data_IF_111008071176
#
_entry.id   IF_111008071176
#
_cell.length_a   1.000
_cell.length_b   1.000
_cell.length_c   1.000
_cell.angle_alpha   90.00
_cell.angle_beta   90.00
_cell.angle_gamma   90.00
#
_symmetry.space_group_name_H-M   'P 1'
#
loop_
_entity.id
_entity.type
_entity.pdbx_description
1 polymer ?
#
# COMPACT_ATOMS: atom_id res chain seq x y z
N UNK A 1 15.94 0.33 -29.54
CA UNK A 1 15.44 0.89 -31.01
C UNK A 1 17.25 0.52 -31.55
N UNK A 2 18.16 0.49 -30.64
CA UNK A 2 19.58 0.08 -31.41
C UNK A 2 19.09 -1.78 -31.65
N UNK A 3 18.86 -2.49 -30.88
CA UNK A 3 18.51 -3.84 -30.99
C UNK A 3 17.58 -4.70 -32.50
N UNK A 4 16.99 -3.71 -33.19
CA UNK A 4 16.02 -3.60 -34.08
C UNK A 4 16.19 -2.88 -35.23
N UNK A 5 17.18 -1.57 -35.08
CA UNK A 5 16.94 -0.12 -36.26
C UNK A 5 18.74 0.15 -36.29
N UNK A 6 18.26 -0.11 -37.41
CA UNK A 6 20.29 0.75 -37.83
C UNK A 6 20.12 1.79 -38.69
N UNK A 7 21.71 2.01 -39.19
CA UNK A 7 21.55 3.57 -40.09
C UNK A 7 22.40 2.99 -40.89
N UNK A 8 22.50 3.07 -42.52
CA UNK A 8 23.75 3.53 -43.22
C UNK A 8 23.34 4.53 -43.72
N UNK A 9 24.87 4.96 -43.57
CA UNK A 9 25.03 6.39 -44.55
C UNK A 9 25.46 6.08 -46.14
N UNK A 10 25.27 6.74 -47.07
CA UNK A 10 25.49 6.30 -48.46
C UNK A 10 25.63 7.70 -48.81
N UNK A 11 27.13 7.38 -49.07
CA UNK A 11 28.38 8.44 -49.67
C UNK A 11 27.81 8.59 -51.18
N UNK A 12 27.87 9.46 -51.91
CA UNK A 12 28.02 9.23 -53.51
C UNK A 12 29.25 8.76 -53.52
N UNK A 13 29.61 8.32 -54.63
CA UNK A 13 31.23 8.00 -54.92
C UNK A 13 32.05 9.43 -55.27
N UNK A 14 31.45 10.12 -56.21
CA UNK A 14 31.92 11.91 -56.36
C UNK A 14 32.87 12.15 -54.62
N UNK A 15 32.31 11.99 -53.82
CA UNK A 15 32.57 12.68 -52.33
C UNK A 15 33.17 12.00 -51.62
N UNK A 16 33.36 10.60 -51.82
CA UNK A 16 34.16 9.15 -51.57
C UNK A 16 35.27 9.07 -51.79
N UNK A 17 36.74 9.24 -51.24
CA UNK A 17 38.36 8.48 -52.33
C UNK A 17 38.28 6.95 -51.20
N UNK A 18 37.74 6.55 -50.09
CA UNK A 18 38.39 5.53 -49.46
C UNK A 18 37.08 4.84 -48.48
N UNK A 19 36.02 5.05 -48.53
CA UNK A 19 34.72 4.78 -47.59
C UNK A 19 34.43 3.74 -47.64
N UNK A 20 33.86 3.15 -46.40
CA UNK A 20 33.12 2.09 -46.30
C UNK A 20 32.12 2.13 -45.60
N UNK A 21 31.24 1.16 -46.17
CA UNK A 21 30.10 1.36 -45.58
C UNK A 21 30.16 0.55 -44.30
N UNK A 22 29.38 1.17 -43.19
CA UNK A 22 29.10 0.77 -41.81
C UNK A 22 27.37 1.03 -41.37
N UNK A 23 27.37 0.27 -40.83
CA UNK A 23 25.91 -0.15 -39.96
C UNK A 23 26.27 0.34 -38.79
N UNK A 24 25.36 1.53 -37.98
CA UNK A 24 25.43 2.47 -37.18
C UNK A 24 23.85 2.34 -36.44
N UNK A 25 24.22 2.62 -34.67
CA UNK A 25 22.98 2.44 -33.81
C UNK A 25 22.80 4.52 -34.19
N UNK A 26 21.65 4.78 -33.40
CA UNK A 26 21.12 6.08 -33.47
C UNK A 26 22.01 7.14 -33.06
N UNK A 27 22.97 6.33 -31.97
CA UNK A 27 24.24 7.62 -31.28
C UNK A 27 25.38 7.73 -32.25
N UNK A 28 25.00 6.97 -32.46
CA UNK A 28 26.41 7.61 -33.70
C UNK A 28 26.39 7.49 -34.98
N UNK A 29 24.86 7.60 -35.42
CA UNK A 29 24.25 8.26 -36.05
C UNK A 29 24.23 9.89 -36.09
N UNK A 30 24.34 10.08 -34.71
CA UNK A 30 23.98 11.86 -34.67
C UNK A 30 25.36 12.42 -34.40
N UNK A 31 26.26 11.17 -33.28
CA UNK A 31 27.49 12.06 -33.57
C UNK A 31 28.38 12.47 -34.52
N UNK A 32 28.02 11.49 -35.65
CA UNK A 32 28.83 11.75 -37.06
C UNK A 32 28.03 12.89 -37.76
N UNK A 33 27.05 13.02 -37.78
CA UNK A 33 26.20 14.06 -38.05
C UNK A 33 26.46 15.60 -37.69
N UNK A 34 26.19 15.63 -36.13
CA UNK A 34 27.26 17.15 -35.70
C UNK A 34 28.39 17.12 -35.65
N UNK A 35 29.47 16.16 -35.54
CA UNK A 35 30.79 16.47 -35.85
C UNK A 35 30.77 16.92 -37.48
N UNK A 36 30.23 16.27 -38.69
CA UNK A 36 30.59 16.72 -39.85
C UNK A 36 29.58 18.05 -40.11
N UNK A 37 28.55 18.79 -39.41
CA UNK A 37 28.36 19.28 -39.38
C UNK A 37 28.97 20.86 -38.99
N UNK A 38 29.32 20.27 -37.77
CA UNK A 38 30.40 21.37 -37.56
C UNK A 38 32.04 21.72 -38.07
N UNK A 39 32.35 20.97 -38.68
CA UNK A 39 33.18 20.26 -39.79
C UNK A 39 33.02 21.93 -40.53
N UNK A 40 31.76 21.48 -41.57
CA UNK A 40 31.82 22.16 -42.57
C UNK A 40 30.82 23.33 -42.30
N UNK A 41 30.53 23.93 -41.31
CA UNK A 41 30.52 25.34 -40.56
C UNK A 41 31.45 25.94 -40.60
N UNK A 42 32.58 25.45 -39.52
CA UNK A 42 33.62 26.07 -39.73
C UNK A 42 34.41 26.14 -40.56
N UNK A 43 34.06 26.11 -42.19
CA UNK A 43 34.60 26.20 -43.21
C UNK A 43 33.93 27.41 -44.32
N UNK A 44 33.44 28.24 -43.38
CA UNK A 44 32.49 29.28 -43.82
C UNK A 44 33.49 30.39 -44.31
N UNK A 45 32.59 30.62 -45.90
CA UNK A 45 33.09 31.34 -47.05
C UNK A 45 31.67 31.96 -47.59
N UNK A 46 31.38 33.25 -47.78
CA UNK A 46 29.67 33.45 -48.21
C UNK A 46 29.21 32.75 -49.38
N UNK A 47 29.29 32.25 -50.07
CA UNK A 47 28.93 31.67 -51.29
C UNK A 47 29.65 29.95 -51.60
N UNK A 48 30.01 29.19 -50.73
CA UNK A 48 30.41 28.07 -51.18
C UNK A 48 30.44 26.76 -50.26
N UNK A 49 30.06 27.30 -49.03
CA UNK A 49 30.19 25.90 -47.55
C UNK A 49 28.60 25.51 -47.81
N UNK A 50 27.71 26.36 -48.42
CA UNK A 50 26.16 26.25 -48.04
C UNK A 50 25.46 24.94 -48.78
N UNK A 51 26.58 24.31 -50.00
CA UNK A 51 25.73 23.07 -50.41
C UNK A 51 25.75 21.79 -49.33
N UNK A 52 27.07 22.10 -48.60
CA UNK A 52 27.73 20.96 -48.03
C UNK A 52 26.82 20.90 -46.40
N UNK A 53 26.87 22.30 -46.04
CA UNK A 53 26.32 22.19 -44.85
C UNK A 53 24.93 22.14 -44.70
N UNK A 54 24.45 22.83 -45.91
CA UNK A 54 22.63 22.23 -46.02
C UNK A 54 22.81 20.56 -46.25
N UNK A 55 23.20 19.86 -47.03
CA UNK A 55 23.19 18.49 -46.41
C UNK A 55 23.66 18.10 -45.03
N UNK A 56 24.71 18.62 -44.55
CA UNK A 56 24.28 18.02 -43.26
C UNK A 56 23.60 18.22 -41.84
N UNK A 57 23.03 20.01 -42.31
CA UNK A 57 21.88 20.38 -41.75
C UNK A 57 20.91 19.50 -41.61
N UNK A 58 20.40 19.24 -42.91
CA UNK A 58 19.34 18.67 -43.25
C UNK A 58 19.29 17.03 -42.68
N UNK A 59 19.97 16.30 -42.92
CA UNK A 59 20.71 15.35 -41.65
C UNK A 59 20.59 15.73 -40.35
N UNK A 60 21.34 16.64 -39.52
CA UNK A 60 20.86 16.76 -38.50
C UNK A 60 19.75 17.42 -37.70
N UNK A 61 19.43 18.36 -38.42
CA UNK A 61 17.24 18.34 -38.06
C UNK A 61 16.46 16.56 -38.04
N UNK A 62 16.57 16.49 -39.13
CA UNK A 62 16.16 14.88 -39.43
C UNK A 62 16.18 14.03 -38.02
N UNK A 63 17.52 13.93 -37.47
CA UNK A 63 17.99 13.41 -36.14
C UNK A 63 17.36 13.86 -35.41
N UNK A 64 17.68 15.44 -35.01
CA UNK A 64 16.93 15.75 -33.47
C UNK A 64 15.14 15.83 -34.01
N UNK A 65 14.33 16.21 -35.08
CA UNK A 65 13.31 15.32 -35.36
C UNK A 65 13.17 14.27 -34.56
N UNK A 66 13.86 13.06 -34.95
CA UNK A 66 13.75 11.80 -34.00
C UNK A 66 13.80 11.73 -32.48
N UNK A 67 14.85 12.51 -32.55
CA UNK A 67 14.93 12.65 -30.75
C UNK A 67 14.16 13.42 -29.94
N UNK A 68 13.95 14.48 -30.34
CA UNK A 68 12.57 14.69 -29.66
C UNK A 68 11.33 13.80 -29.78
N UNK A 69 11.07 13.29 -30.92
CA UNK A 69 10.14 12.34 -30.99
C UNK A 69 10.22 11.34 -29.70
N UNK A 70 11.92 10.82 -29.70
CA UNK A 70 11.74 9.62 -29.13
C UNK A 70 11.75 10.29 -27.11
N UNK A 71 12.18 11.70 -27.17
CA UNK A 71 11.70 11.98 -25.68
C UNK A 71 10.30 12.72 -25.70
N UNK A 72 9.76 12.14 -26.22
CA UNK A 72 8.00 12.73 -26.22
C UNK A 72 7.11 11.28 -25.93
N UNK A 73 8.09 10.27 -25.50
CA UNK A 73 6.64 8.98 -26.06
C UNK A 73 6.59 8.67 -24.46
N UNK A 74 5.62 8.66 -23.98
CA UNK A 74 5.16 7.46 -22.53
C UNK A 74 5.48 6.22 -22.28
N UNK A 75 5.01 5.79 -23.32
CA UNK A 75 5.77 4.48 -24.07
C UNK A 75 6.02 3.49 -25.56
N UNK A 76 7.58 2.63 -24.77
CA UNK A 76 8.01 2.58 -26.43
C UNK A 76 7.23 1.83 -27.18
N UNK A 77 6.25 2.37 -28.17
CA UNK A 77 5.69 1.15 -28.95
C UNK A 77 6.99 1.17 -30.26
N UNK A 78 6.89 0.09 -30.87
CA UNK A 78 7.91 -0.39 -31.91
C UNK A 78 7.56 0.24 -33.24
N UNK A 79 6.17 -0.18 -33.79
CA UNK A 79 5.71 0.05 -34.86
C UNK A 79 5.71 1.42 -34.52
N UNK A 80 5.36 2.43 -33.90
CA UNK A 80 5.19 3.71 -34.02
C UNK A 80 6.26 4.35 -34.13
N UNK A 81 7.19 4.06 -33.68
CA UNK A 81 8.64 4.40 -33.61
C UNK A 81 9.53 3.95 -34.85
N UNK A 82 9.09 2.70 -36.10
CA UNK A 82 9.34 2.36 -36.80
C UNK A 82 8.90 3.42 -38.01
N UNK A 83 7.40 3.58 -37.60
CA UNK A 83 6.67 4.08 -39.12
C UNK A 83 6.97 5.79 -39.19
N UNK A 84 7.49 6.42 -38.13
CA UNK A 84 7.80 7.58 -37.68
C UNK A 84 9.46 7.68 -38.26
N UNK A 85 10.10 6.75 -38.11
CA UNK A 85 11.29 6.88 -39.22
C UNK A 85 11.37 6.61 -40.36
N UNK A 86 10.70 5.64 -41.02
CA UNK A 86 10.60 5.61 -42.31
C UNK A 86 9.73 6.92 -43.45
N UNK A 87 8.90 7.58 -42.24
CA UNK A 87 8.40 9.33 -43.13
C UNK A 87 9.74 10.08 -43.00
N UNK A 88 10.84 9.58 -42.70
CA UNK A 88 12.05 10.86 -42.65
C UNK A 88 12.97 9.79 -43.95
N UNK A 89 13.22 8.76 -43.57
CA UNK A 89 13.89 7.86 -44.19
C UNK A 89 13.54 6.53 -44.88
N UNK A 90 12.85 7.01 -46.20
CA UNK A 90 11.77 6.23 -47.09
C UNK A 90 12.62 4.97 -47.28
N UNK A 91 14.01 4.98 -47.75
CA UNK A 91 15.06 4.16 -48.18
C UNK A 91 14.97 2.76 -46.91
N UNK A 92 14.97 1.47 -46.91
CA UNK A 92 14.81 0.54 -45.91
C UNK A 92 14.99 -0.39 -46.92
N UNK A 93 16.30 -1.38 -45.82
CA UNK A 93 16.16 -3.30 -46.12
C UNK A 93 16.25 -3.69 -45.19
N UNK A 94 16.08 -5.30 -45.33
CA UNK A 94 16.46 -6.40 -43.80
C UNK A 94 17.05 -6.77 -43.93
N UNK A 95 18.18 -7.12 -42.78
CA UNK A 95 19.01 -7.55 -42.74
C UNK A 95 19.28 -8.26 -41.49
N UNK A 96 19.36 -9.48 -41.21
CA UNK A 96 19.21 -10.80 -40.54
C UNK A 96 18.24 -10.17 -39.32
N UNK A 97 16.91 -9.72 -39.85
CA UNK A 97 15.87 -9.41 -38.77
C UNK A 97 16.43 -7.80 -38.44
N UNK A 98 17.14 -7.13 -38.76
CA UNK A 98 17.26 -5.26 -38.33
C UNK A 98 16.45 -4.81 -39.53
N UNK A 99 15.81 -3.66 -39.13
CA UNK A 99 15.48 -3.04 -40.07
C UNK A 99 16.50 -2.13 -40.44
N UNK A 100 17.09 -1.87 -41.79
CA UNK A 100 18.03 -0.31 -42.01
C UNK A 100 18.09 0.41 -42.89
N UNK A 101 18.08 1.48 -42.07
CA UNK A 101 17.34 2.98 -42.92
C UNK A 101 19.06 3.58 -43.39
N UNK A 102 18.67 3.71 -44.88
CA UNK A 102 19.78 4.28 -45.91
C UNK A 102 19.82 5.89 -46.15
N UNK A 103 20.66 6.24 -45.50
CA UNK A 103 20.90 7.98 -45.31
C UNK A 103 22.03 8.34 -46.38
N UNK A 104 21.26 8.78 -47.26
CA UNK A 104 21.77 9.29 -48.79
C UNK A 104 22.70 10.61 -48.69
N UNK A 105 24.00 11.27 -48.47
CA UNK A 105 24.72 12.12 -47.97
C UNK A 105 25.34 12.53 -49.48
N UNK A 106 25.63 13.34 -50.32
CA UNK A 106 26.15 14.26 -51.37
C UNK A 106 27.28 14.78 -50.65
N UNK A 107 27.88 14.35 -49.95
CA UNK A 107 29.42 15.50 -49.26
C UNK A 107 30.59 14.70 -48.76
N UNK A 108 31.52 14.64 -48.36
CA UNK A 108 32.67 14.03 -47.96
C UNK A 108 32.42 14.22 -46.63
N UNK A 109 32.53 12.57 -45.91
CA UNK A 109 32.59 12.52 -44.47
C UNK A 109 33.47 12.10 -44.21
N UNK A 110 34.15 12.55 -43.12
CA UNK A 110 34.99 12.00 -42.04
C UNK A 110 35.22 10.96 -41.15
N UNK A 111 34.73 9.79 -41.44
CA UNK A 111 34.74 8.62 -41.58
C UNK A 111 35.44 7.58 -42.82
N UNK A 112 35.76 8.66 -44.15
CA UNK A 112 36.58 7.95 -45.00
C UNK A 112 38.00 8.11 -44.48
N UNK A 113 38.48 7.20 -44.92
CA UNK A 113 40.39 6.63 -44.39
C UNK A 113 40.78 7.47 -45.15
N UNK A 114 40.95 7.89 -45.92
CA UNK A 114 41.35 9.45 -46.93
C UNK A 114 40.97 11.11 -46.45
N UNK A 115 39.98 11.10 -45.65
CA UNK A 115 39.14 12.14 -45.15
C UNK A 115 40.15 13.57 -45.13
N UNK A 116 41.48 13.00 -44.52
CA UNK A 116 42.75 14.15 -44.06
C UNK A 116 43.36 14.81 -45.38
N UNK A 117 43.08 13.52 -46.54
CA UNK A 117 43.69 13.88 -47.44
C UNK A 117 42.37 15.05 -48.30
N UNK A 118 41.47 14.96 -47.99
CA UNK A 118 40.52 16.01 -48.86
C UNK A 118 40.60 17.30 -48.28
N UNK A 119 40.59 17.28 -46.80
CA UNK A 119 40.54 17.73 -45.45
C UNK A 119 41.87 19.44 -46.21
N UNK A 120 43.16 18.61 -46.16
CA UNK A 120 44.35 19.29 -46.39
C UNK A 120 44.25 20.22 -47.93
N UNK A 121 43.41 19.11 -49.20
CA UNK A 121 43.08 19.79 -49.93
C UNK A 121 42.21 21.37 -49.87
N UNK A 122 41.22 20.95 -49.30
CA UNK A 122 40.08 22.03 -49.01
C UNK A 122 40.94 23.43 -48.22
N UNK A 123 41.77 23.10 -47.73
CA UNK A 123 42.68 24.44 -46.77
C UNK A 123 43.57 24.69 -48.21
N UNK A 124 44.44 24.10 -49.11
CA UNK A 124 44.82 24.54 -50.00
C UNK A 124 44.25 25.34 -50.87
N UNK A 125 42.91 24.93 -51.10
CA UNK A 125 42.39 25.69 -52.50
C UNK A 125 41.87 26.48 -52.04
N UNK A 126 40.94 26.81 -50.72
CA UNK A 126 40.43 27.98 -50.33
C UNK A 126 41.80 29.59 -50.28
N UNK A 127 42.85 28.73 -49.79
CA UNK A 127 43.83 30.13 -50.47
C UNK A 127 44.57 30.76 -51.49
N UNK A 128 43.31 29.54 -53.09
CA UNK A 128 43.86 29.99 -54.07
C UNK A 128 42.94 30.71 -54.61
N UNK A 129 41.57 30.10 -54.48
CA UNK A 129 40.06 30.23 -55.03
C UNK A 129 39.30 30.05 -54.09
N UNK A 130 37.93 31.02 -54.18
CA UNK A 130 36.60 30.57 -53.62
C UNK A 130 35.87 30.35 -54.54
N UNK A 131 35.80 30.20 -55.45
CA UNK A 131 34.94 29.60 -56.91
C UNK A 131 34.75 28.08 -56.94
N UNK A 132 33.37 28.00 -56.62
CA UNK A 132 33.00 26.49 -56.73
C UNK A 132 33.70 25.49 -56.55
N UNK A 133 33.82 25.18 -54.89
CA UNK A 133 34.78 23.92 -54.35
C UNK A 133 34.01 23.03 -54.04
N UNK A 134 32.56 22.90 -54.40
CA UNK A 134 31.88 21.69 -54.37
C UNK A 134 32.33 20.78 -56.12
N UNK A 135 32.42 21.43 -56.97
CA UNK A 135 33.62 20.96 -58.27
C UNK A 135 34.98 20.61 -57.97
N UNK A 136 35.56 21.80 -57.27
CA UNK A 136 37.09 21.37 -56.84
C UNK A 136 37.16 20.33 -56.14
N UNK A 137 36.18 19.71 -55.30
CA UNK A 137 36.38 18.29 -54.21
C UNK A 137 35.79 17.19 -55.06
N UNK A 138 35.39 17.59 -56.02
CA UNK A 138 34.48 16.39 -57.04
C UNK A 138 35.74 16.06 -58.00
N UNK A 139 36.58 17.16 -58.55
CA UNK A 139 37.42 16.91 -59.78
C UNK A 139 38.70 16.09 -58.79
N UNK A 140 39.10 16.93 -57.43
CA UNK A 140 40.12 16.35 -56.32
C UNK A 140 39.95 14.81 -56.61
N UNK A 141 38.57 14.45 -55.62
CA UNK A 141 38.31 12.64 -55.56
C UNK A 141 38.08 11.89 -56.78
N UNK A 142 37.84 12.71 -57.74
CA UNK A 142 37.99 12.02 -58.93
C UNK A 142 39.45 11.77 -59.82
N UNK A 143 40.29 12.74 -59.52
CA UNK A 143 41.76 12.58 -59.85
C UNK A 143 42.59 11.75 -58.93
N UNK A 144 42.01 11.88 -57.61
CA UNK A 144 42.66 10.68 -56.40
C UNK A 144 42.76 9.31 -56.90
N UNK A 145 41.35 9.30 -57.79
CA UNK A 145 41.06 7.28 -57.92
C UNK A 145 41.81 7.54 -59.28
N UNK A 146 42.05 8.53 -60.09
CA UNK A 146 42.42 8.75 -61.65
C UNK A 146 43.32 9.21 -61.82
N UNK A 147 44.94 8.65 -61.62
CA UNK A 147 46.17 9.69 -62.04
C UNK A 147 46.63 10.35 -63.12
N UNK A 148 46.19 9.48 -64.02
CA UNK A 148 46.31 9.40 -65.98
C UNK A 148 45.25 10.93 -66.07
N UNK A 149 43.96 11.21 -65.37
CA UNK A 149 43.61 12.48 -65.78
C UNK A 149 44.32 13.86 -65.47
N UNK A 150 45.29 13.64 -64.29
CA UNK A 150 46.14 15.17 -64.00
C UNK A 150 46.25 16.31 -65.45
N UNK A 151 46.81 15.88 -65.82
CA UNK A 151 47.28 16.67 -67.54
C UNK A 151 45.83 17.62 -67.74
N UNK A 152 44.67 16.52 -68.20
CA UNK A 152 43.76 17.19 -68.70
C UNK A 152 43.37 18.51 -68.03
N UNK A 153 42.92 17.96 -66.86
CA UNK A 153 42.39 18.89 -65.74
C UNK A 153 43.54 20.06 -65.37
N UNK A 154 44.83 19.69 -65.20
CA UNK A 154 45.88 20.88 -65.49
C UNK A 154 45.79 21.91 -66.32
N UNK A 155 45.62 22.00 -67.74
CA UNK A 155 45.51 22.86 -68.60
C UNK A 155 43.70 23.27 -68.71
N UNK A 156 43.13 23.21 -67.78
CA UNK A 156 41.84 23.78 -67.76
C UNK A 156 42.23 25.34 -67.32
N UNK A 157 41.33 26.30 -67.57
CA UNK A 157 41.00 27.51 -67.49
C UNK A 157 40.59 27.67 -66.03
N UNK A 158 39.69 26.97 -65.76
CA UNK A 158 38.95 26.59 -64.34
C UNK A 158 39.48 26.48 -63.10
N UNK A 159 39.22 27.17 -62.22
CA UNK A 159 39.51 27.08 -61.01
C UNK A 159 40.13 25.83 -60.59
N UNK A 160 38.41 25.43 -60.51
CA UNK A 160 37.77 24.63 -59.88
C UNK A 160 37.96 22.63 -60.47
N UNK A 161 38.76 22.88 -61.64
CA UNK A 161 39.59 21.83 -62.54
C UNK A 161 41.04 21.75 -62.07
N UNK A 162 41.69 23.13 -62.47
CA UNK A 162 43.11 23.33 -62.28
C UNK A 162 43.78 23.12 -61.16
N UNK A 163 43.50 23.77 -59.96
CA UNK A 163 44.09 23.68 -58.54
C UNK A 163 43.96 22.68 -58.37
N UNK A 164 42.80 21.28 -58.21
CA UNK A 164 42.87 20.23 -57.75
C UNK A 164 44.30 19.30 -58.18
N UNK A 165 44.34 19.39 -60.08
CA UNK A 165 45.61 18.55 -60.66
C UNK A 165 46.45 19.13 -60.01
N UNK A 166 47.27 20.45 -59.39
CA UNK A 166 48.05 20.93 -59.20
C UNK A 166 48.51 20.79 -57.83
N UNK A 167 47.35 20.64 -57.13
CA UNK A 167 47.93 20.09 -55.63
C UNK A 167 48.32 18.44 -55.81
N UNK A 168 47.46 17.63 -56.65
CA UNK A 168 47.87 16.16 -56.55
C UNK A 168 49.30 16.32 -57.31
N UNK A 169 49.86 16.40 -58.62
CA UNK A 169 50.62 16.84 -58.98
C UNK A 169 51.90 17.10 -57.95
N UNK A 170 51.87 18.32 -56.84
CA UNK A 170 52.67 18.85 -56.39
C UNK A 170 53.21 17.86 -55.07
N UNK A 171 52.18 16.81 -54.47
CA UNK A 171 52.39 16.20 -53.28
C UNK A 171 53.04 14.72 -54.50
N UNK A 172 52.84 14.42 -55.57
CA UNK A 172 53.68 13.44 -56.15
C UNK A 172 54.81 13.96 -56.65
N UNK A 173 55.32 15.07 -56.82
CA UNK A 173 56.90 15.59 -56.86
C UNK A 173 57.31 16.13 -55.60
N UNK A 174 56.68 16.29 -54.57
CA UNK A 174 56.86 16.58 -53.23
C UNK A 174 57.52 15.69 -52.33
N UNK A 175 57.83 14.44 -52.81
CA UNK A 175 57.57 13.15 -51.28
C UNK A 175 58.80 13.27 -50.50
N UNK A 176 59.59 14.15 -50.31
CA UNK A 176 60.99 13.79 -49.33
C UNK A 176 60.95 15.07 -48.37
N UNK A 177 60.91 16.06 -48.38
CA UNK A 177 61.32 17.56 -47.44
C UNK A 177 60.22 17.75 -46.69
N UNK A 178 58.95 18.32 -47.13
CA UNK A 178 57.93 18.48 -46.28
C UNK A 178 57.11 17.76 -44.88
N UNK A 179 57.39 15.90 -45.13
CA UNK A 179 56.45 15.59 -44.30
C UNK A 179 56.97 15.07 -42.92
N UNK A 180 58.25 15.60 -42.71
CA UNK A 180 58.52 15.83 -41.42
C UNK A 180 58.53 17.10 -39.99
N UNK A 181 58.49 18.36 -41.62
CA UNK A 181 57.93 19.72 -40.47
C UNK A 181 56.33 19.52 -39.97
N UNK A 182 55.61 19.48 -41.61
CA UNK A 182 54.43 19.07 -40.98
C UNK A 182 54.03 18.33 -40.39
N UNK A 183 54.65 17.10 -40.13
CA UNK A 183 54.38 15.87 -39.06
C UNK A 183 54.53 16.78 -37.38
N UNK A 184 55.54 17.19 -37.16
CA UNK A 184 55.54 17.91 -35.69
C UNK A 184 54.63 19.16 -35.77
N UNK A 185 54.25 19.87 -36.60
CA UNK A 185 53.62 21.38 -36.41
C UNK A 185 52.11 20.91 -36.61
N UNK A 186 51.73 19.88 -37.54
CA UNK A 186 50.09 19.92 -37.67
C UNK A 186 49.69 18.57 -37.28
N UNK A 187 50.41 17.66 -36.94
CA UNK A 187 49.95 16.44 -36.22
C UNK A 187 50.46 16.20 -34.71
N UNK A 188 51.77 16.06 -34.55
CA UNK A 188 52.28 16.13 -32.65
C UNK A 188 51.62 17.37 -31.72
N UNK A 189 51.64 18.80 -32.44
CA UNK A 189 51.39 19.99 -31.48
C UNK A 189 49.80 19.57 -31.12
N UNK A 190 48.77 19.29 -32.58
CA UNK A 190 47.28 19.03 -31.97
C UNK A 190 46.82 18.02 -31.53
N UNK A 191 47.88 16.77 -31.66
CA UNK A 191 47.25 15.65 -30.65
C UNK A 191 48.16 15.45 -29.62
N UNK A 192 48.35 16.82 -29.16
CA UNK A 192 49.36 16.66 -27.55
C UNK A 192 48.08 17.63 -27.01
N UNK A 193 47.53 18.53 -28.02
CA UNK A 193 46.51 19.20 -27.12
C UNK A 193 45.33 19.03 -27.10
N UNK A 194 44.76 17.62 -27.98
CA UNK A 194 43.72 17.22 -28.25
C UNK A 194 44.09 16.16 -26.90
N UNK A 195 45.14 15.61 -26.27
CA UNK A 195 45.46 14.38 -25.03
C UNK A 195 45.50 15.14 -24.16
N UNK A 196 45.84 16.11 -24.12
CA UNK A 196 45.50 17.12 -23.10
C UNK A 196 43.84 17.56 -22.97
N UNK A 197 43.16 18.37 -23.81
CA UNK A 197 41.75 18.32 -23.48
C UNK A 197 41.02 17.03 -23.55
N UNK A 198 41.44 15.69 -23.90
CA UNK A 198 40.72 14.56 -23.12
C UNK A 198 40.94 14.08 -22.38
N UNK A 199 42.58 14.81 -21.57
CA UNK A 199 42.44 14.15 -20.11
C UNK A 199 42.09 15.27 -19.36
N UNK A 200 41.74 16.34 -19.68
CA UNK A 200 40.86 17.18 -18.48
C UNK A 200 39.45 17.33 -18.14
N UNK A 201 38.95 16.89 -20.07
CA UNK A 201 37.09 16.26 -19.88
C UNK A 201 37.35 15.04 -19.18
N UNK A 202 38.09 14.19 -19.12
CA UNK A 202 38.40 12.81 -18.62
C UNK A 202 38.05 12.96 -16.86
N UNK A 203 38.77 13.87 -16.27
CA UNK A 203 38.87 14.83 -15.13
C UNK A 203 37.91 15.76 -14.44
N UNK A 204 37.49 16.29 -15.64
CA UNK A 204 36.02 16.48 -15.11
C UNK A 204 34.77 15.85 -15.31
N UNK A 205 34.96 14.62 -16.44
CA UNK A 205 33.43 13.89 -16.13
C UNK A 205 33.59 12.78 -14.64
N UNK A 206 35.27 12.21 -14.58
CA UNK A 206 35.17 11.91 -12.55
C UNK A 206 35.05 12.57 -11.84
N UNK A 207 34.91 13.68 -11.76
CA UNK A 207 34.47 14.78 -11.07
C UNK A 207 33.33 14.99 -10.30
N UNK A 208 32.08 14.43 -12.15
CA UNK A 208 31.12 15.42 -12.17
C UNK A 208 30.61 13.26 -11.82
N UNK A 209 31.00 12.36 -11.91
CA UNK A 209 30.46 11.07 -11.57
C UNK A 209 30.87 11.05 -10.28
N UNK A 210 31.57 11.67 -9.66
CA UNK A 210 32.12 11.26 -7.82
C UNK A 210 30.48 12.38 -7.12
N UNK A 211 30.60 13.20 -7.74
CA UNK A 211 29.44 14.37 -7.25
C UNK A 211 28.10 13.82 -7.34
N UNK A 212 27.71 12.96 -8.40
CA UNK A 212 26.74 12.35 -8.71
C UNK A 212 26.47 11.11 -7.45
N UNK A 213 27.69 10.66 -7.47
CA UNK A 213 27.60 9.13 -6.14
C UNK A 213 27.62 9.46 -5.26
N UNK A 214 28.14 10.84 -4.99
CA UNK A 214 27.85 11.51 -3.62
C UNK A 214 26.94 12.38 -3.39
N UNK A 215 25.63 12.76 -3.98
CA UNK A 215 24.28 12.96 -3.75
C UNK A 215 23.45 12.14 -4.00
N UNK A 216 23.67 11.14 -4.63
CA UNK A 216 22.88 9.82 -4.94
C UNK A 216 22.59 8.98 -3.43
N UNK A 217 24.14 9.13 -3.17
CA UNK A 217 24.29 8.40 -1.88
C UNK A 217 23.81 8.80 -0.98
N UNK A 218 23.92 10.11 -0.50
CA UNK A 218 23.26 11.26 0.57
C UNK A 218 21.88 11.11 0.64
N UNK A 219 21.14 10.95 -0.83
CA UNK A 219 19.67 11.08 -0.73
C UNK A 219 19.01 9.43 -0.27
N UNK A 220 20.06 8.60 -0.53
CA UNK A 220 19.98 6.95 -0.12
C UNK A 220 19.61 6.87 1.57
N UNK A 221 21.30 7.35 1.66
CA UNK A 221 21.35 7.66 3.30
C UNK A 221 19.78 7.85 3.89
N UNK A 222 19.82 9.20 4.07
CA UNK A 222 18.66 9.77 3.86
C UNK A 222 16.93 9.07 4.05
N UNK A 223 17.15 8.34 3.04
CA UNK A 223 15.99 7.64 2.98
C UNK A 223 15.45 6.75 3.47
N UNK A 224 17.16 6.01 3.87
CA UNK A 224 17.11 4.46 5.08
C UNK A 224 17.30 5.03 6.24
N UNK A 225 17.67 6.24 6.82
CA UNK A 225 16.91 6.82 8.01
C UNK A 225 15.71 7.26 8.16
N UNK A 226 15.35 7.42 6.99
CA UNK A 226 13.72 8.07 7.32
C UNK A 226 12.68 6.48 7.43
N UNK A 227 13.19 5.55 6.03
CA UNK A 227 12.39 4.50 7.01
C UNK A 227 12.71 3.59 7.88
N UNK A 228 14.02 3.68 8.50
CA UNK A 228 14.06 3.37 9.97
C UNK A 228 14.02 4.04 11.13
N UNK A 229 13.16 5.51 11.05
CA UNK A 229 12.44 6.17 11.97
C UNK A 229 11.09 5.68 11.68
N UNK A 230 10.43 5.35 10.21
CA UNK A 230 8.91 4.71 10.09
C UNK A 230 8.69 3.38 10.87
N UNK A 231 9.94 2.62 10.36
CA UNK A 231 9.57 1.17 11.26
C UNK A 231 9.71 1.18 12.37
N UNK A 232 10.20 2.01 12.99
CA UNK A 232 10.64 2.22 14.66
C UNK A 232 9.65 2.61 15.06
N UNK A 233 8.76 3.53 14.73
CA UNK A 233 7.47 4.32 14.98
C UNK A 233 6.05 3.34 15.21
N UNK A 234 6.74 2.85 13.85
CA UNK A 234 5.35 1.70 13.58
C UNK A 234 5.42 0.71 14.32
N UNK A 235 6.42 -0.04 14.75
CA UNK A 235 6.84 -1.14 15.77
C UNK A 235 6.16 -0.38 17.30
N UNK A 236 6.95 0.81 17.49
CA UNK A 236 5.95 1.20 19.11
C UNK A 236 4.64 1.30 18.84
N UNK A 237 4.29 1.60 18.03
CA UNK A 237 2.62 1.54 18.02
C UNK A 237 2.22 0.54 17.79
N UNK A 238 2.74 -0.58 17.23
CA UNK A 238 2.27 -2.11 17.38
C UNK A 238 2.50 -2.61 18.77
N UNK A 239 3.04 -1.92 19.47
CA UNK A 239 3.26 -2.76 20.46
C UNK A 239 2.43 -1.76 21.93
N UNK A 240 2.00 -1.14 21.33
CA UNK A 240 1.27 -0.06 22.24
C UNK A 240 -0.28 -0.48 21.99
N UNK A 241 -0.74 -1.06 20.63
CA UNK A 241 -1.91 -1.15 20.11
C UNK A 241 -2.02 -2.59 20.82
N UNK A 242 -0.79 -3.64 20.83
CA UNK A 242 -1.02 -5.22 21.27
C UNK A 242 -1.11 -5.01 22.58
N UNK A 243 -0.22 -4.14 23.48
CA UNK A 243 -0.50 -4.15 24.98
C UNK A 243 -2.29 -3.28 25.47
N UNK A 244 -3.19 -2.48 24.37
CA UNK A 244 -4.01 -1.77 24.63
C UNK A 244 -4.58 -2.85 24.28
N UNK A 245 -5.13 -3.29 23.52
CA UNK A 245 -5.96 -5.08 23.00
C UNK A 245 -5.94 -5.57 24.26
N UNK A 246 -4.98 -6.36 24.19
CA UNK A 246 -4.86 -7.39 25.40
C UNK A 246 -5.17 -6.77 26.88
N UNK A 247 -5.28 -5.79 26.97
CA UNK A 247 -5.43 -4.85 28.07
C UNK A 247 -7.29 -4.63 28.23
N UNK A 248 -7.51 -4.04 26.93
CA UNK A 248 -9.55 -4.72 26.30
C UNK A 248 -9.97 -6.00 26.66
N UNK A 249 -9.71 -6.75 25.95
CA UNK A 249 -9.36 -8.09 26.14
C UNK A 249 -9.80 -8.67 27.25
N UNK A 250 -8.74 -8.51 28.73
CA UNK A 250 -9.24 -8.77 29.52
C UNK A 250 -9.92 -8.41 30.54
N UNK A 251 -9.69 -6.90 30.14
CA UNK A 251 -11.18 -5.81 30.97
C UNK A 251 -12.75 -6.61 30.53
N UNK A 252 -12.57 -6.98 29.50
CA UNK A 252 -13.54 -7.64 28.75
C UNK A 252 -14.00 -9.09 29.24
N UNK A 253 -13.15 -9.81 29.46
CA UNK A 253 -13.45 -10.96 29.86
C UNK A 253 -13.48 -11.30 31.37
N UNK A 254 -12.73 -10.13 31.85
CA UNK A 254 -13.18 -10.14 33.92
C UNK A 254 -14.74 -9.55 33.83
N UNK A 255 -15.04 -8.24 33.00
CA UNK A 255 -16.65 -7.95 32.96
C UNK A 255 -17.47 -9.01 32.45
N UNK A 256 -17.21 -10.01 31.86
CA UNK A 256 -18.08 -10.75 30.64
C UNK A 256 -18.06 -12.09 32.27
N UNK A 257 -17.01 -12.18 32.78
CA UNK A 257 -16.91 -13.19 34.18
C UNK A 257 -17.77 -12.91 34.97
N UNK A 258 -17.82 -11.61 35.45
CA UNK A 258 -18.30 -11.15 36.57
C UNK A 258 -19.88 -10.64 36.48
N UNK A 259 -20.18 -10.46 35.19
CA UNK A 259 -21.65 -10.68 34.69
C UNK A 259 -22.38 -11.94 34.41
N UNK A 260 -21.52 -13.26 34.27
CA UNK A 260 -22.34 -14.65 34.34
C UNK A 260 -22.13 -15.19 35.83
N UNK A 261 -21.29 -14.63 36.64
CA UNK A 261 -21.44 -15.15 38.10
C UNK A 261 -22.41 -14.84 38.77
N UNK A 262 -22.97 -13.95 38.19
CA UNK A 262 -24.06 -12.61 39.06
C UNK A 262 -25.50 -12.50 38.62
N UNK A 263 -26.04 -13.02 36.92
CA UNK A 263 -27.02 -13.05 36.11
C UNK A 263 -27.68 -14.54 36.59
N UNK A 264 -26.67 -15.72 37.10
CA UNK A 264 -27.39 -17.29 37.01
C UNK A 264 -27.90 -16.97 38.10
N UNK A 265 -27.54 -16.62 39.45
CA UNK A 265 -28.26 -16.59 40.74
C UNK A 265 -29.66 -14.93 40.49
N UNK A 266 -29.62 -14.36 39.65
CA UNK A 266 -31.26 -13.70 39.78
C UNK A 266 -32.00 -14.37 39.11
N UNK A 267 -31.62 -14.69 38.18
CA UNK A 267 -32.64 -15.62 37.11
C UNK A 267 -33.31 -16.87 38.16
N UNK A 268 -32.62 -17.64 38.33
CA UNK A 268 -32.68 -18.56 39.59
C UNK A 268 -33.70 -18.33 40.89
N UNK A 269 -33.29 -16.81 41.03
CA UNK A 269 -34.31 -16.22 42.39
C UNK A 269 -36.06 -15.83 41.79
N UNK A 270 -35.40 -15.34 40.39
CA UNK A 270 -37.02 -14.97 39.90
C UNK A 270 -37.91 -16.08 39.39
N UNK A 271 -37.14 -17.40 38.95
CA UNK A 271 -37.46 -18.26 39.24
C UNK A 271 -38.64 -19.47 39.79
N UNK A 272 -37.89 -18.71 41.06
CA UNK A 272 -38.42 -19.31 42.31
C UNK A 272 -39.70 -18.73 43.00
N UNK A 273 -39.34 -17.55 42.77
CA UNK A 273 -40.75 -16.27 43.07
C UNK A 273 -41.48 -16.60 42.39
N UNK A 274 -41.49 -16.83 41.13
CA UNK A 274 -42.59 -17.27 40.19
C UNK A 274 -43.35 -18.05 40.35
N UNK A 275 -42.66 -19.95 40.61
CA UNK A 275 -42.79 -20.81 41.54
C UNK A 275 -43.49 -20.56 42.32
N UNK A 276 -43.34 -19.90 43.63
CA UNK A 276 -44.41 -19.97 44.71
C UNK A 276 -45.30 -18.73 44.76
N UNK A 277 -44.94 -17.72 43.90
CA UNK A 277 -46.52 -16.68 43.53
C UNK A 277 -47.50 -17.76 42.59
N UNK A 278 -47.06 -19.20 41.59
CA UNK A 278 -48.11 -19.99 41.43
C UNK A 278 -48.43 -20.89 42.35
N UNK A 279 -47.86 -21.04 43.31
CA UNK A 279 -48.51 -22.06 44.08
C UNK A 279 -49.41 -21.15 45.54
N UNK A 280 -48.68 -19.91 45.69
CA UNK A 280 -49.81 -18.89 46.51
C UNK A 280 -50.85 -18.27 45.95
N UNK A 281 -51.08 -18.43 44.52
CA UNK A 281 -52.34 -18.05 43.88
C UNK A 281 -53.12 -19.19 44.25
N UNK A 282 -52.84 -20.88 43.99
CA UNK A 282 -53.35 -21.94 44.04
C UNK A 282 -54.10 -22.03 45.08
N UNK A 283 -53.06 -22.06 46.22
CA UNK A 283 -53.25 -21.91 47.79
C UNK A 283 -54.78 -20.91 48.43
N UNK A 284 -53.92 -19.89 47.87
CA UNK A 284 -55.42 -18.73 47.66
C UNK A 284 -56.65 -19.11 46.98
N UNK A 285 -56.88 -19.65 46.16
CA UNK A 285 -57.98 -20.09 45.47
C UNK A 285 -58.82 -21.04 46.22
N UNK A 286 -57.35 -22.10 46.57
CA UNK A 286 -58.12 -23.42 47.40
C UNK A 286 -58.56 -22.79 48.69
N UNK A 287 -58.17 -21.97 49.48
CA UNK A 287 -58.57 -21.51 50.70
C UNK A 287 -60.00 -20.82 50.36
N UNK A 288 -60.04 -19.77 49.32
CA UNK A 288 -61.56 -19.33 49.05
C UNK A 288 -62.49 -20.52 49.20
N UNK A 289 -62.19 -21.55 47.97
CA UNK A 289 -62.75 -22.70 47.57
C UNK A 289 -63.34 -23.57 49.13
N UNK A 290 -62.51 -23.61 50.15
CA UNK A 290 -62.14 -24.79 51.19
C UNK A 290 -63.26 -24.32 52.32
N UNK A 291 -63.37 -22.35 52.26
CA UNK A 291 -64.09 -21.74 53.21
C UNK A 291 -65.16 -21.82 52.97
N UNK A 292 -65.95 -21.77 51.70
CA UNK A 292 -67.15 -22.31 51.35
C UNK A 292 -67.78 -23.33 51.21
N UNK A 293 -67.00 -24.20 50.79
CA UNK A 293 -67.28 -25.75 51.17
C UNK A 293 -67.29 -26.52 52.53
N UNK A 294 -66.87 -25.77 53.62
CA UNK A 294 -66.72 -25.46 54.75
C UNK A 294 -68.48 -24.62 55.66
N UNK A 295 -68.40 -23.38 54.85
CA UNK A 295 -69.52 -23.33 55.15
C UNK A 295 -71.09 -23.69 54.97
N UNK A 296 -70.97 -24.54 53.46
CA UNK A 296 -71.95 -25.75 53.07
C UNK A 296 -72.04 -26.87 54.22
N UNK A 297 -70.72 -27.60 54.45
CA UNK A 297 -70.84 -28.39 55.48
C UNK A 297 -71.56 -27.95 56.57
N UNK A 298 -71.13 -26.94 57.27
CA UNK A 298 -71.68 -26.37 58.30
C UNK A 298 -73.19 -26.02 58.60
N UNK A 299 -73.59 -25.53 57.77
CA UNK A 299 -75.17 -25.18 57.11
C UNK A 299 -75.73 -26.48 57.51
N UNK A 300 -75.45 -27.79 56.49
CA UNK A 300 -75.61 -28.65 56.43
C UNK A 300 -76.04 -29.29 58.03
N UNK A 301 -74.47 -29.43 58.70
CA UNK A 301 -74.18 -29.75 59.80
C UNK A 301 -75.32 -29.11 60.86
N UNK A 302 -75.73 -27.89 60.86
CA UNK A 302 -76.53 -27.18 61.46
C UNK A 302 -77.93 -27.81 61.34
N UNK A 303 -78.27 -27.59 60.40
CA UNK A 303 -79.81 -28.31 59.38
C UNK A 303 -80.09 -29.88 60.57
N UNK A 304 -79.03 -30.67 60.12
CA UNK A 304 -78.78 -31.95 60.56
C UNK A 304 -79.34 -32.13 62.38
N UNK A 305 -78.41 -31.21 62.99
CA UNK A 305 -78.87 -31.25 64.24
C UNK A 305 -80.15 -30.63 64.68
N UNK A 306 -80.59 -29.75 64.07
CA UNK A 306 -82.09 -29.42 64.14
C UNK A 306 -82.80 -30.51 64.13
N UNK A 307 -82.84 -30.85 62.63
CA UNK A 307 -84.07 -31.78 62.14
C UNK A 307 -84.05 -33.19 62.96
N UNK A 308 -82.91 -33.45 63.41
CA UNK A 308 -82.63 -34.68 63.70
C UNK A 308 -81.97 -34.66 65.62
N UNK A 309 -82.85 -34.25 66.59
CA UNK A 309 -81.94 -33.94 67.90
C UNK A 309 -81.27 -35.55 68.74
N UNK A 310 -80.43 -35.18 68.34
CA UNK A 310 -79.32 -36.08 68.84
C UNK A 310 -79.75 -36.36 69.92
N UNK A 311 -80.28 -37.91 70.36
CA UNK A 311 -80.79 -38.57 71.62
C UNK A 311 -79.68 -38.50 72.75
N UNK A 312 -78.56 -38.01 71.99
CA UNK A 312 -77.63 -37.96 73.42
C UNK A 312 -77.43 -36.95 74.35
N UNK A 313 -78.19 -36.26 74.08
CA UNK A 313 -78.35 -35.38 75.14
C UNK A 313 -79.37 -35.91 76.72
N UNK A 314 -79.99 -37.53 76.55
CA UNK A 314 -80.53 -38.18 77.62
C UNK A 314 -79.46 -39.15 77.66
N UNK A 315 -78.49 -39.52 77.37
CA UNK A 315 -77.25 -40.77 77.44
C UNK A 315 -75.96 -39.50 78.28
N UNK A 316 -75.87 -38.56 77.98
CA UNK A 316 -74.84 -37.60 78.91
C UNK A 316 -75.49 -36.01 79.10
N UNK A 317 -75.77 -36.32 80.68
CA UNK A 317 -76.87 -35.12 80.79
C UNK A 317 -75.96 -33.45 80.86
N UNK A 318 -74.80 -33.81 81.15
CA UNK A 318 -73.99 -32.76 81.35
C UNK A 318 -73.18 -31.94 79.96
N UNK A 319 -74.15 -32.23 78.59
CA UNK A 319 -73.90 -31.90 77.39
C UNK A 319 -74.75 -31.20 76.89
N UNK A 320 -74.81 -29.78 76.50
CA UNK A 320 -75.58 -29.31 75.77
C UNK A 320 -75.66 -29.67 74.38
N UNK A 321 -76.89 -29.31 73.88
CA UNK A 321 -76.87 -29.30 72.31
C UNK A 321 -75.99 -28.24 71.58
N UNK A 322 -76.38 -26.79 72.32
CA UNK A 322 -75.31 -25.64 72.48
C UNK A 322 -73.89 -25.77 72.28
N UNK A 323 -73.45 -26.92 73.18
CA UNK A 323 -71.97 -27.17 73.43
C UNK A 323 -71.36 -27.74 72.12
N UNK A 324 -72.10 -28.38 71.40
CA UNK A 324 -71.82 -29.42 69.81
C UNK A 324 -71.44 -28.47 69.14
N UNK A 325 -72.63 -27.30 69.16
CA UNK A 325 -72.53 -26.60 67.84
C UNK A 325 -71.07 -25.25 67.87
N UNK A 326 -70.89 -25.19 69.63
CA UNK A 326 -69.76 -24.21 69.41
C UNK A 326 -68.47 -24.60 69.58
N UNK A 327 -68.75 -26.22 69.65
CA UNK A 327 -67.11 -27.24 69.44
C UNK A 327 -67.00 -26.81 67.92
N UNK A 328 -67.88 -27.12 67.48
CA UNK A 328 -67.88 -27.29 65.75
C UNK A 328 -67.25 -26.05 64.88
N UNK A 329 -68.07 -25.18 65.78
CA UNK A 329 -67.63 -23.93 65.12
C UNK A 329 -66.14 -23.54 65.13
N UNK A 330 -66.05 -23.92 66.61
CA UNK A 330 -64.06 -23.31 66.97
C UNK A 330 -63.41 -24.67 66.39
N UNK A 331 -63.74 -25.67 65.72
CA UNK A 331 -62.75 -26.43 65.24
C UNK A 331 -62.84 -25.77 63.32
N UNK A 332 -63.91 -25.81 62.96
CA UNK A 332 -63.93 -24.94 61.67
C UNK A 332 -62.98 -23.37 61.64
N UNK A 333 -62.74 -22.86 62.58
CA UNK A 333 -62.33 -21.72 62.82
C UNK A 333 -60.95 -22.15 62.44
N UNK A 334 -60.01 -22.74 63.69
CA UNK A 334 -59.11 -23.76 63.41
C UNK A 334 -58.40 -23.89 62.47
N UNK A 335 -59.67 -24.92 61.54
CA UNK A 335 -59.19 -25.25 60.13
C UNK A 335 -58.68 -24.30 59.18
N UNK A 336 -59.17 -23.24 59.49
CA UNK A 336 -59.19 -21.48 58.39
C UNK A 336 -57.57 -21.33 59.00
N UNK A 337 -57.76 -20.92 60.32
CA UNK A 337 -56.43 -20.54 61.08
C UNK A 337 -55.50 -21.41 60.37
N UNK A 338 -55.25 -22.59 59.81
CA UNK A 338 -54.20 -23.18 59.10
C UNK A 338 -54.18 -22.90 58.06
N UNK A 339 -55.19 -23.38 57.53
CA UNK A 339 -55.25 -22.72 55.85
C UNK A 339 -54.81 -21.49 55.62
N UNK A 340 -55.15 -19.89 55.96
CA UNK A 340 -54.11 -19.05 56.38
C UNK A 340 -53.27 -18.78 56.67
N UNK A 341 -52.41 -19.45 57.19
CA UNK A 341 -50.86 -19.64 57.78
C UNK A 341 -50.21 -20.48 56.77
N UNK A 342 -50.61 -21.39 55.79
CA UNK A 342 -50.47 -22.35 54.96
C UNK A 342 -50.36 -21.23 53.75
N UNK A 343 -51.10 -20.31 53.36
CA UNK A 343 -51.50 -19.49 52.27
C UNK A 343 -50.34 -17.95 52.12
N UNK A 344 -50.54 -17.63 53.62
CA UNK A 344 -49.62 -17.01 54.06
C UNK A 344 -47.69 -17.03 54.05
N UNK A 345 -47.64 -18.53 53.84
CA UNK A 345 -46.48 -18.58 54.28
C UNK A 345 -45.74 -18.71 52.79
N UNK A 346 -46.52 -18.97 51.91
CA UNK A 346 -46.08 -19.47 50.28
C UNK A 346 -46.11 -18.00 49.89
N UNK A 347 -47.28 -17.25 50.28
CA UNK A 347 -46.68 -16.02 50.03
C UNK A 347 -45.68 -14.80 50.21
N UNK A 348 -45.33 -15.19 51.64
CA UNK A 348 -43.83 -14.72 52.43
C UNK A 348 -42.76 -14.95 51.83
N UNK A 349 -43.31 -16.56 51.42
CA UNK A 349 -41.78 -17.24 50.51
C UNK A 349 -41.40 -16.29 49.33
N UNK A 350 -42.72 -16.09 48.40
CA UNK A 350 -42.64 -15.23 47.09
C UNK A 350 -41.74 -14.38 47.02
N UNK A 351 -42.37 -13.30 47.78
CA UNK A 351 -42.06 -11.88 48.24
C UNK A 351 -40.45 -11.99 48.94
N UNK A 352 -40.16 -12.71 49.60
CA UNK A 352 -38.82 -13.12 50.06
C UNK A 352 -37.78 -13.26 49.22
N UNK A 353 -38.09 -14.34 48.19
CA UNK A 353 -37.55 -14.85 46.43
C UNK A 353 -36.93 -13.44 45.75
N UNK A 354 -38.22 -12.76 46.05
CA UNK A 354 -38.36 -11.58 45.09
C UNK A 354 -37.48 -10.27 45.12
N UNK A 355 -37.44 -10.46 46.41
CA UNK A 355 -36.24 -9.36 47.25
C UNK A 355 -35.24 -9.80 47.20
N UNK A 356 -34.86 -10.96 47.28
CA UNK A 356 -33.77 -11.48 47.43
C UNK A 356 -33.19 -11.40 45.63
N UNK A 357 -34.03 -11.31 44.68
CA UNK A 357 -33.90 -11.19 43.33
C UNK A 357 -33.35 -9.79 42.67
N UNK A 358 -34.41 -8.83 43.57
CA UNK A 358 -33.99 -7.40 43.80
C UNK A 358 -32.76 -6.68 44.04
N UNK A 359 -32.06 -7.54 45.64
CA UNK A 359 -31.28 -7.37 46.16
C UNK A 359 -29.66 -7.72 45.05
N UNK A 360 -29.91 -9.29 44.49
CA UNK A 360 -28.96 -9.31 43.55
C UNK A 360 -29.03 -8.31 41.86
N UNK A 361 -29.93 -7.92 41.76
CA UNK A 361 -29.75 -7.08 40.26
C UNK A 361 -29.07 -5.76 41.03
N UNK A 362 -29.78 -5.46 42.06
CA UNK A 362 -28.81 -4.05 42.73
C UNK A 362 -27.23 -4.05 43.10
N UNK A 363 -26.82 -5.73 43.81
CA UNK A 363 -25.51 -5.49 43.73
C UNK A 363 -24.80 -5.40 42.38
N UNK A 364 -25.60 -6.70 41.07
CA UNK A 364 -25.31 -5.93 40.14
C UNK A 364 -24.90 -4.97 39.10
N UNK A 365 -25.88 -3.68 39.86
CA UNK A 365 -25.94 -2.56 39.48
C UNK A 365 -24.49 -1.92 40.18
N UNK A 366 -24.04 -2.18 41.42
CA UNK A 366 -23.10 -1.43 41.82
C UNK A 366 -21.95 -2.13 42.01
N UNK A 367 -22.04 -3.34 41.49
CA UNK A 367 -20.37 -3.66 40.92
C UNK A 367 -20.20 -3.45 39.17
N UNK A 368 -21.43 -2.69 38.31
CA UNK A 368 -20.84 -2.03 37.05
C UNK A 368 -20.55 -1.20 37.47
N UNK A 369 -21.40 -0.09 38.33
CA UNK A 369 -21.15 1.47 38.44
C UNK A 369 -19.61 1.53 39.01
N UNK A 370 -18.77 0.29 38.99
CA UNK A 370 -17.47 0.88 39.57
C UNK A 370 -17.34 1.48 41.16
N UNK A 371 -18.37 1.11 41.41
CA UNK A 371 -18.29 1.83 43.22
C UNK A 371 -17.38 0.24 43.73
N UNK A 372 -16.32 0.37 44.68
CA UNK A 372 -15.99 -0.24 45.25
C UNK A 372 -16.22 -0.92 46.30
N UNK A 373 -17.35 -1.70 46.16
CA UNK A 373 -17.92 -2.55 47.56
C UNK A 373 -16.99 -3.03 48.70
N UNK A 374 -16.98 -2.41 49.80
CA UNK A 374 -15.89 -2.69 51.01
C UNK A 374 -16.16 -4.08 50.65
N UNK A 375 -14.88 -5.45 51.27
CA UNK A 375 -15.24 -6.72 51.77
C UNK A 375 -16.39 -6.97 52.60
N UNK A 376 -16.82 -5.74 53.58
CA UNK A 376 -17.47 -5.89 55.18
C UNK A 376 -19.12 -5.64 54.07
N UNK A 377 -19.29 -5.23 53.19
CA UNK A 377 -20.38 -4.53 52.62
C UNK A 377 -20.75 -5.77 51.78
N UNK A 378 -19.85 -6.48 51.06
CA UNK A 378 -20.19 -7.37 50.20
C UNK A 378 -20.35 -8.73 51.00
N UNK A 379 -19.81 -9.11 52.35
CA UNK A 379 -20.09 -10.03 53.22
C UNK A 379 -21.90 -10.06 53.77
N UNK A 380 -22.13 -8.61 54.44
CA UNK A 380 -23.44 -8.32 54.47
C UNK A 380 -24.33 -8.61 53.28
N UNK A 381 -23.97 -8.46 52.22
CA UNK A 381 -24.60 -8.50 50.66
C UNK A 381 -24.86 -10.25 50.92
N UNK A 382 -24.28 -10.72 50.80
CA UNK A 382 -24.19 -11.89 50.32
C UNK A 382 -24.31 -12.76 51.65
N UNK A 383 -24.29 -12.22 52.78
CA UNK A 383 -25.10 -13.17 54.37
C UNK A 383 -26.69 -12.92 54.20
N UNK A 384 -27.05 -11.63 53.29
CA UNK A 384 -28.47 -11.41 53.18
C UNK A 384 -29.29 -12.00 52.08
N UNK A 385 -28.40 -12.63 51.10
CA UNK A 385 -28.87 -13.35 50.08
C UNK A 385 -28.75 -14.54 49.98
N UNK A 386 -28.10 -15.05 51.04
CA UNK A 386 -27.98 -16.72 51.08
C UNK A 386 -28.46 -17.13 52.72
N UNK A 387 -28.88 -16.39 53.24
CA UNK A 387 -29.39 -16.58 54.30
C UNK A 387 -31.08 -17.59 54.13
N UNK A 388 -31.08 -18.35 55.43
CA UNK A 388 -32.41 -19.12 54.96
C UNK A 388 -33.78 -17.86 55.51
N UNK A 389 -34.76 -18.57 54.42
CA UNK A 389 -36.12 -17.76 54.23
C UNK A 389 -36.92 -18.66 55.56
N UNK A 390 -37.23 -17.78 56.38
CA UNK A 390 -38.05 -17.91 57.40
C UNK A 390 -39.30 -18.23 56.74
N UNK A 391 -39.83 -19.45 56.52
CA UNK A 391 -41.42 -19.76 56.45
C UNK A 391 -42.20 -19.33 57.98
N UNK A 392 -43.55 -18.48 57.75
CA UNK A 392 -44.22 -18.24 58.91
C UNK A 392 -44.73 -19.77 60.04
N UNK A 393 -44.35 -21.01 59.27
CA UNK A 393 -44.33 -21.78 59.67
C UNK A 393 -43.36 -22.41 60.49
N UNK A 394 -42.40 -22.67 60.19
CA UNK A 394 -40.49 -23.08 60.21
C UNK A 394 -39.88 -21.94 60.60
N UNK A 395 -39.52 -21.51 61.79
CA UNK A 395 -38.32 -20.49 62.25
C UNK A 395 -37.02 -21.16 62.17
N UNK A 396 -36.11 -20.61 61.66
CA UNK A 396 -34.43 -21.46 62.10
C UNK A 396 -33.77 -20.62 63.06
N UNK A 397 -33.46 -21.58 63.78
CA UNK A 397 -32.03 -20.37 64.47
C UNK A 397 -30.96 -20.02 64.05
N UNK A 398 -30.55 -18.64 64.20
CA UNK A 398 -29.99 -18.07 63.36
C UNK A 398 -28.44 -18.50 63.76
N UNK A 399 -27.79 -19.60 64.77
CA UNK A 399 -26.91 -20.42 64.99
C UNK A 399 -26.00 -20.80 63.81
N UNK A 400 -26.36 -21.77 63.05
CA UNK A 400 -26.15 -22.10 61.94
C UNK A 400 -24.81 -21.73 60.99
N UNK A 401 -25.97 -20.74 60.40
CA UNK A 401 -25.42 -19.62 59.35
C UNK A 401 -23.84 -18.81 60.06
N UNK A 402 -23.93 -18.11 60.94
CA UNK A 402 -22.90 -17.52 61.64
C UNK A 402 -22.09 -18.43 61.54
N UNK A 403 -21.87 -19.71 62.06
CA UNK A 403 -20.89 -20.43 61.66
C UNK A 403 -19.98 -20.77 60.77
N UNK A 404 -20.86 -21.26 59.07
CA UNK A 404 -20.59 -21.11 58.04
C UNK A 404 -19.80 -20.19 57.42
N UNK A 405 -20.41 -18.75 57.89
CA UNK A 405 -19.55 -17.62 57.97
C UNK A 405 -18.61 -17.01 58.40
N UNK A 406 -18.11 -17.13 59.54
CA UNK A 406 -16.44 -17.53 60.25
C UNK A 406 -15.77 -18.35 59.56
N UNK A 407 -16.30 -19.38 58.97
CA UNK A 407 -15.49 -20.59 58.30
C UNK A 407 -14.87 -19.87 56.81
N UNK A 408 -16.29 -19.27 56.53
CA UNK A 408 -15.33 -18.80 54.67
C UNK A 408 -14.79 -17.28 54.71
N UNK A 409 -15.06 -16.76 56.02
CA UNK A 409 -14.01 -15.54 56.67
C UNK A 409 -12.78 -16.02 56.34
N UNK A 410 -12.08 -17.01 57.53
CA UNK A 410 -10.99 -17.44 57.66
C UNK A 410 -10.50 -18.26 56.36
N UNK A 411 -10.79 -18.29 55.32
CA UNK A 411 -10.38 -19.18 54.33
C UNK A 411 -10.10 -17.93 52.83
N UNK A 412 -10.91 -16.65 53.25
CA UNK A 412 -10.47 -15.56 52.58
C UNK A 412 -8.80 -14.65 52.67
N UNK A 413 -8.60 -15.13 53.86
CA UNK A 413 -7.39 -14.38 54.27
C UNK A 413 -5.86 -14.46 53.59
#
# INVERSE_FOLDING_TARGET
MDSKIRFEIEVDDDYSINYEKKQLTFIELERISKRNLKFWESIEVDNISSDFTSNWNSLNSRVEEIRTHLSELEELNHNGITSFIYQKYSNTYSDNGLVIYRVPISSPIDTDKSFRKIKRFIEYYLKYSDSNLRGALRNFISLSKNPQLYGEKFSSSCDYNYYPALYLMKQEFGKIKDDIADFDSEVLVPLHQKLDDISQSADESSNEITQFFEDENSKIQSQVELQEQYLNNFTENMEKWEEEKENKLRELEETYKNKLQLEEPEKLWNLRAENYRKKAKFWTYFLVGASIMLALIFSMLVWFLYEFPLDISKKIPFLSQSFFVVAIISFFIYIIRILVKLSMSNNHLAIEYEQKAAMTRFFQALTYDGESINENERLIIINSLFNKVDTGLVKTDGVEMENMLAILAKNLK
#
